data_IF_314952305812
#
_entry.id   IF_314952305812
#
_cell.length_a   1.000
_cell.length_b   1.000
_cell.length_c   1.000
_cell.angle_alpha   90.00
_cell.angle_beta   90.00
_cell.angle_gamma   90.00
#
_symmetry.space_group_name_H-M   'P 1'
#
loop_
_entity.id
_entity.type
_entity.pdbx_description
1 polymer ?
#
# COMPACT_ATOMS: atom_id res chain seq x y z
N UNK A 1 -1.32 -19.48 -8.79
CA UNK A 1 -2.76 -19.64 -8.80
C UNK A 1 -3.04 -20.05 -10.18
N UNK A 2 -2.62 -19.59 -10.89
CA UNK A 2 -3.22 -19.48 -12.96
C UNK A 2 -3.36 -20.48 -12.86
N UNK A 3 -2.42 -22.04 -12.94
CA UNK A 3 -2.63 -23.25 -12.83
C UNK A 3 -3.77 -24.08 -11.97
N UNK A 4 -4.62 -23.14 -11.26
CA UNK A 4 -5.71 -23.54 -10.99
C UNK A 4 -6.89 -23.84 -11.30
N UNK A 5 -7.83 -24.54 -11.29
CA UNK A 5 -9.19 -24.51 -12.33
C UNK A 5 -9.84 -24.17 -11.54
N UNK A 6 -10.56 -23.00 -12.38
CA UNK A 6 -11.89 -21.99 -12.37
C UNK A 6 -12.51 -22.10 -10.80
N UNK A 7 -13.20 -23.35 -10.80
CA UNK A 7 -14.23 -23.77 -9.88
C UNK A 7 -13.10 -23.57 -8.60
N UNK A 8 -12.22 -24.27 -8.48
CA UNK A 8 -11.46 -24.09 -7.36
C UNK A 8 -10.89 -23.00 -6.98
N UNK A 9 -10.51 -21.95 -7.82
CA UNK A 9 -10.52 -20.42 -7.55
C UNK A 9 -11.74 -20.33 -6.68
N UNK A 10 -12.76 -20.00 -7.57
CA UNK A 10 -14.21 -19.38 -6.92
C UNK A 10 -14.14 -19.95 -5.32
N UNK A 11 -14.71 -21.87 -5.36
CA UNK A 11 -14.63 -22.29 -4.29
C UNK A 11 -13.82 -21.67 -2.96
N UNK A 12 -12.12 -21.82 -3.16
CA UNK A 12 -11.41 -21.42 -2.43
C UNK A 12 -11.92 -19.90 -1.88
N UNK A 13 -12.43 -18.96 -2.81
CA UNK A 13 -12.74 -17.32 -2.87
C UNK A 13 -13.60 -17.45 -1.60
N UNK A 14 -15.10 -17.79 -1.49
CA UNK A 14 -15.78 -18.69 -0.77
C UNK A 14 -15.55 -18.80 0.08
N UNK A 15 -14.28 -20.18 0.05
CA UNK A 15 -13.91 -20.38 1.76
C UNK A 15 -13.52 -19.98 2.48
N UNK A 16 -12.63 -18.83 1.97
CA UNK A 16 -11.40 -17.85 2.89
C UNK A 16 -12.25 -16.98 3.86
N UNK A 17 -13.76 -16.75 2.96
CA UNK A 17 -14.49 -15.91 3.67
C UNK A 17 -15.17 -16.32 5.05
N UNK A 18 -15.70 -17.62 4.79
CA UNK A 18 -16.34 -18.33 5.80
C UNK A 18 -15.70 -19.10 6.87
N UNK A 19 -14.21 -18.95 6.34
CA UNK A 19 -13.52 -19.97 7.20
C UNK A 19 -12.44 -19.54 8.02
N UNK A 20 -12.14 -19.49 9.20
CA UNK A 20 -10.90 -19.30 9.73
C UNK A 20 -9.90 -19.68 9.09
N UNK A 21 -8.46 -19.39 8.31
CA UNK A 21 -7.93 -19.48 7.77
C UNK A 21 -6.42 -19.86 8.44
N UNK A 22 -5.69 -21.16 8.37
CA UNK A 22 -4.56 -21.23 8.38
C UNK A 22 -3.58 -21.34 7.82
N UNK A 23 -2.14 -21.52 7.87
CA UNK A 23 -0.96 -21.77 6.95
C UNK A 23 -0.03 -22.64 8.09
N UNK A 24 0.66 -23.24 7.28
CA UNK A 24 1.59 -24.65 7.73
C UNK A 24 1.03 -26.02 7.61
N UNK A 25 -0.04 -25.81 7.96
CA UNK A 25 -0.80 -27.29 8.04
C UNK A 25 -2.18 -27.18 7.18
N UNK A 26 -2.90 -28.85 7.28
CA UNK A 26 -4.24 -28.74 6.61
C UNK A 26 -5.22 -28.38 7.50
N UNK A 27 -5.21 -29.01 8.69
CA UNK A 27 -6.31 -28.50 9.55
C UNK A 27 -5.22 -28.26 11.27
N UNK A 28 -6.12 -27.30 11.75
CA UNK A 28 -5.61 -27.50 13.60
C UNK A 28 -6.47 -27.17 14.28
N UNK A 29 -6.85 -28.56 15.16
CA UNK A 29 -7.40 -28.53 15.93
C UNK A 29 -7.52 -27.84 17.12
N UNK A 30 -6.43 -27.11 18.00
CA UNK A 30 -6.63 -25.85 18.25
C UNK A 30 -6.81 -25.02 18.09
N UNK A 31 -6.80 -23.96 16.89
CA UNK A 31 -6.98 -22.79 16.42
C UNK A 31 -8.50 -22.92 15.46
N UNK A 32 -8.79 -24.31 15.85
CA UNK A 32 -10.45 -24.67 14.78
C UNK A 32 -10.06 -24.05 13.42
N UNK A 33 -8.62 -23.77 12.36
CA UNK A 33 -8.78 -23.19 11.31
C UNK A 33 -8.41 -24.11 10.40
N UNK A 34 -8.84 -23.78 9.49
CA UNK A 34 -8.47 -24.83 7.95
C UNK A 34 -7.36 -23.95 7.10
N UNK A 35 -6.71 -24.83 6.34
CA UNK A 35 -6.57 -24.32 4.85
C UNK A 35 -7.14 -23.76 3.88
N UNK A 36 -6.21 -23.07 2.79
CA UNK A 36 -7.26 -22.53 1.70
C UNK A 36 -7.69 -23.87 1.05
N UNK A 37 -6.98 -24.72 0.84
CA UNK A 37 -7.11 -25.79 -0.23
C UNK A 37 -8.63 -26.55 0.91
N UNK A 38 -8.37 -26.78 2.12
CA UNK A 38 -9.16 -27.61 2.51
C UNK A 38 -10.68 -26.73 2.59
N UNK A 39 -10.59 -25.06 2.47
CA UNK A 39 -11.70 -24.21 2.61
C UNK A 39 -12.15 -24.59 0.83
N UNK A 40 -11.74 -24.85 0.13
CA UNK A 40 -12.25 -25.00 -1.17
C UNK A 40 -12.58 -26.01 -1.27
N UNK A 41 -11.96 -27.48 -1.18
CA UNK A 41 -13.11 -28.42 -1.26
C UNK A 41 -14.23 -28.34 -0.24
N UNK A 42 -14.43 -28.28 0.58
CA UNK A 42 -15.69 -27.83 1.65
C UNK A 42 -17.02 -27.04 0.24
N UNK A 43 -16.27 -26.19 -0.26
CA UNK A 43 -17.09 -25.37 -1.18
C UNK A 43 -16.80 -26.23 -2.78
N UNK A 44 -16.98 -26.82 -2.37
CA UNK A 44 -17.15 -28.09 -3.95
C UNK A 44 -15.88 -27.48 -4.90
N UNK A 45 -14.85 -27.17 -4.30
CA UNK A 45 -13.43 -27.35 -5.40
C UNK A 45 -12.38 -28.75 -5.36
N UNK A 46 -12.94 -29.86 -5.70
CA UNK A 46 -12.66 -31.03 -5.77
C UNK A 46 -11.48 -31.25 -6.73
N UNK A 47 -9.87 -30.39 -6.28
CA UNK A 47 -8.63 -30.25 -6.57
C UNK A 47 -8.42 -30.70 -5.73
N UNK A 48 -6.91 -31.66 -6.20
CA UNK A 48 -5.85 -31.59 -5.22
C UNK A 48 -4.93 -31.11 -5.67
N UNK A 49 -4.40 -30.02 -5.18
CA UNK A 49 -2.90 -28.94 -5.96
C UNK A 49 -2.08 -28.53 -4.61
N UNK A 50 -1.26 -29.82 -4.24
CA UNK A 50 -0.54 -29.82 -3.29
C UNK A 50 0.97 -28.97 -3.94
N UNK A 51 0.75 -28.49 -5.35
CA UNK A 51 1.68 -27.53 -5.32
C UNK A 51 1.57 -26.15 -4.90
N UNK A 52 0.19 -26.00 -4.79
CA UNK A 52 -0.38 -24.76 -4.16
C UNK A 52 0.07 -24.82 -2.93
N UNK A 53 -0.25 -25.28 -2.65
CA UNK A 53 -0.11 -25.10 -0.58
C UNK A 53 0.88 -25.48 0.04
N UNK A 54 1.89 -25.75 -1.25
CA UNK A 54 3.79 -25.59 -0.90
C UNK A 54 3.73 -24.35 -1.22
N UNK A 55 3.15 -23.71 -2.23
CA UNK A 55 3.47 -22.02 -2.92
C UNK A 55 2.86 -21.10 -1.60
N UNK A 56 1.86 -21.75 -0.70
CA UNK A 56 1.24 -20.79 -0.18
C UNK A 56 2.14 -20.80 1.31
N UNK A 57 2.66 -21.91 1.54
CA UNK A 57 2.99 -22.20 2.61
C UNK A 57 4.78 -21.26 2.56
N UNK A 58 5.14 -21.37 1.44
CA UNK A 58 6.22 -20.78 0.93
C UNK A 58 6.13 -18.81 1.13
N UNK A 59 5.15 -18.29 0.41
CA UNK A 59 5.05 -17.35 0.85
C UNK A 59 4.56 -16.74 1.73
N UNK A 60 4.08 -17.50 3.00
CA UNK A 60 3.84 -17.40 4.28
C UNK A 60 4.88 -17.20 5.55
N UNK A 61 5.68 -17.89 4.58
CA UNK A 61 7.15 -18.65 5.27
C UNK A 61 6.50 -19.45 6.70
N UNK A 62 5.63 -19.75 6.74
CA UNK A 62 5.07 -20.50 7.34
C UNK A 62 5.77 -22.60 7.39
N UNK A 63 6.64 -22.05 8.88
CA UNK A 63 7.53 -22.94 9.45
C UNK A 63 6.21 -24.20 10.31
N UNK A 64 5.53 -23.67 11.23
CA UNK A 64 4.62 -24.44 11.84
C UNK A 64 3.52 -23.67 11.55
N UNK A 65 2.20 -24.75 11.96
CA UNK A 65 0.30 -24.45 11.38
C UNK A 65 0.61 -23.11 12.82
N UNK A 66 0.29 -21.85 11.60
CA UNK A 66 -0.41 -20.92 13.01
C UNK A 66 -2.17 -20.21 12.11
N UNK A 67 -2.30 -19.59 12.58
CA UNK A 67 -3.28 -18.21 11.98
C UNK A 67 -2.76 -17.56 11.12
N UNK A 68 -3.50 -17.50 9.15
CA UNK A 68 -3.05 -16.51 8.49
C UNK A 68 -3.32 -15.10 9.49
N UNK A 69 -2.44 -14.10 9.03
CA UNK A 69 -2.64 -12.72 8.95
C UNK A 69 -4.04 -12.31 8.47
N UNK A 70 -4.62 -11.21 8.73
CA UNK A 70 -5.74 -10.63 7.62
C UNK A 70 -4.96 -10.00 6.39
N UNK A 71 -3.83 -9.59 6.81
CA UNK A 71 -2.63 -8.95 5.18
C UNK A 71 -2.60 -10.27 4.60
N UNK A 72 -2.49 -11.43 4.81
CA UNK A 72 -1.85 -13.20 4.15
C UNK A 72 -3.34 -13.18 3.74
N UNK A 73 -4.66 -13.00 4.54
CA UNK A 73 -5.98 -13.99 3.89
C UNK A 73 -6.76 -12.40 2.69
N UNK A 74 -5.87 -11.26 3.08
CA UNK A 74 -6.19 -10.48 1.80
C UNK A 74 -5.76 -10.23 0.62
N UNK A 75 -4.19 -10.62 0.76
CA UNK A 75 -3.51 -10.62 -0.76
C UNK A 75 -4.02 -12.29 -1.36
N UNK A 76 -4.28 -13.11 -0.38
CA UNK A 76 -4.84 -14.37 -1.22
C UNK A 76 -6.10 -13.98 -2.01
N UNK A 77 -7.24 -13.27 -1.49
CA UNK A 77 -8.18 -12.51 -1.96
C UNK A 77 -7.68 -12.39 -3.64
N UNK A 78 -7.06 -11.08 -2.91
CA UNK A 78 -6.67 -10.57 -4.36
C UNK A 78 -6.00 -11.08 -5.42
N UNK A 79 -5.22 -11.96 -5.04
CA UNK A 79 -4.49 -13.12 -6.07
C UNK A 79 -5.54 -13.84 -6.69
N UNK A 80 -6.71 -14.20 -6.02
CA UNK A 80 -7.84 -15.19 -6.74
C UNK A 80 -8.58 -14.37 -7.52
N UNK A 81 -8.89 -12.96 -7.05
CA UNK A 81 -9.77 -12.17 -8.00
C UNK A 81 -9.12 -11.66 -9.22
N UNK A 82 -8.01 -11.58 -8.91
CA UNK A 82 -7.58 -11.02 -10.16
C UNK A 82 -7.33 -11.72 -11.02
N UNK A 83 -6.73 -13.33 -10.34
CA UNK A 83 -6.93 -14.70 -12.03
C UNK A 83 -7.66 -14.84 -12.16
N UNK A 84 -9.06 -14.39 -11.30
CA UNK A 84 -10.31 -14.94 -12.19
C UNK A 84 -10.78 -13.76 -13.35
N UNK A 85 -10.58 -12.46 -13.02
CA UNK A 85 -10.81 -10.95 -13.87
C UNK A 85 -9.78 -11.41 -15.04
N UNK A 86 -8.49 -11.78 -15.12
CA UNK A 86 -7.38 -12.42 -16.19
C UNK A 86 -8.52 -13.43 -17.13
N UNK A 87 -9.20 -14.20 -16.52
CA UNK A 87 -9.42 -15.47 -17.22
C UNK A 87 -10.67 -14.40 -17.75
N UNK A 88 -11.50 -14.00 -17.42
CA UNK A 88 -12.87 -13.17 -17.59
C UNK A 88 -12.42 -12.47 -18.67
N UNK A 89 -11.37 -11.40 -18.89
CA UNK A 89 -11.14 -10.43 -20.22
C UNK A 89 -10.96 -10.88 -21.20
N UNK A 90 -11.14 -10.25 -22.16
CA UNK A 90 -10.54 -10.37 -23.60
C UNK A 90 -8.90 -10.28 -23.85
N UNK A 91 -8.28 -10.69 -23.97
CA UNK A 91 -7.15 -11.27 -23.59
C UNK A 91 -6.43 -9.71 -24.86
N UNK A 92 -7.37 -9.48 -25.81
CA UNK A 92 -7.14 -8.92 -26.52
C UNK A 92 -7.34 -7.12 -25.93
N UNK A 93 -7.97 -6.91 -24.83
CA UNK A 93 -8.46 -5.81 -24.61
C UNK A 93 -7.12 -5.25 -23.40
N UNK A 94 -6.41 -6.45 -23.30
CA UNK A 94 -5.46 -5.85 -22.26
C UNK A 94 -4.42 -5.20 -22.75
N UNK A 95 -4.11 -6.31 -24.31
CA UNK A 95 -3.03 -5.66 -25.06
C UNK A 95 -3.12 -4.69 -25.96
N UNK A 96 -4.25 -4.32 -25.91
CA UNK A 96 -5.14 -3.14 -26.91
C UNK A 96 -4.84 -2.07 -25.87
N UNK A 97 -5.32 -2.10 -24.79
CA UNK A 97 -5.24 -0.92 -23.55
C UNK A 97 -3.87 -0.36 -23.44
N UNK A 98 -2.75 -1.38 -23.15
CA UNK A 98 -1.38 -1.33 -23.25
C UNK A 98 -1.15 -0.78 -24.60
N UNK A 99 -1.61 -1.12 -25.70
CA UNK A 99 -0.60 -0.54 -26.88
C UNK A 99 -1.46 1.17 -26.67
N UNK A 100 -2.53 1.61 -26.42
CA UNK A 100 -3.20 2.48 -26.25
C UNK A 100 -2.19 3.68 -25.37
N UNK A 101 -1.87 3.00 -24.26
CA UNK A 101 -1.16 3.66 -23.19
C UNK A 101 0.27 4.13 -23.39
N UNK A 102 0.61 3.40 -24.58
CA UNK A 102 1.78 3.58 -24.82
C UNK A 102 1.85 4.60 -25.98
N UNK A 103 0.67 4.73 -26.90
CA UNK A 103 0.50 5.88 -27.93
C UNK A 103 0.62 6.82 -27.14
N UNK A 104 -0.13 7.11 -26.54
CA UNK A 104 -0.25 8.25 -25.70
C UNK A 104 0.81 8.87 -24.55
N UNK A 105 1.49 8.00 -23.87
CA UNK A 105 3.08 8.47 -24.47
C UNK A 105 3.57 8.70 -25.03
N UNK A 106 4.07 7.88 -26.22
CA UNK A 106 4.07 8.41 -26.88
C UNK A 106 4.14 9.99 -27.66
N UNK A 107 3.03 10.19 -27.89
CA UNK A 107 2.17 11.33 -28.57
C UNK A 107 2.44 12.60 -27.26
N UNK A 108 2.50 12.09 -25.95
CA UNK A 108 3.00 13.31 -25.22
C UNK A 108 4.68 13.47 -25.12
N UNK A 109 5.14 11.78 -25.75
CA UNK A 109 6.75 12.42 -25.83
C UNK A 109 7.02 13.36 -26.84
N UNK A 110 6.18 13.30 -27.96
CA UNK A 110 6.57 13.84 -29.18
C UNK A 110 6.07 15.38 -28.80
N UNK A 111 5.33 15.86 -28.14
CA UNK A 111 4.93 16.93 -27.89
C UNK A 111 6.09 17.88 -26.78
N UNK A 112 6.11 16.98 -26.15
CA UNK A 112 7.51 17.44 -25.12
C UNK A 112 8.62 17.66 -25.57
N UNK A 113 9.09 16.88 -27.10
CA UNK A 113 9.94 16.64 -27.91
C UNK A 113 10.27 18.54 -28.51
N UNK A 114 8.53 18.73 -29.32
CA UNK A 114 8.31 19.96 -30.08
C UNK A 114 8.66 20.84 -28.93
N UNK A 115 8.44 21.19 -27.40
CA UNK A 115 8.53 21.81 -26.64
C UNK A 115 10.01 21.95 -25.93
N UNK A 116 11.19 21.15 -25.99
CA UNK A 116 12.06 20.45 -25.47
C UNK A 116 13.46 20.56 -26.84
N UNK A 117 13.21 21.42 -27.51
CA UNK A 117 14.09 22.58 -28.07
C UNK A 117 15.16 23.39 -27.25
N UNK A 118 14.55 23.18 -26.16
CA UNK A 118 15.03 23.99 -24.98
C UNK A 118 16.44 23.58 -24.32
N UNK A 119 17.38 24.26 -24.95
CA UNK A 119 19.16 23.92 -24.13
C UNK A 119 19.32 23.58 -22.90
N UNK A 120 20.17 22.01 -22.65
CA UNK A 120 19.98 22.14 -21.30
C UNK A 120 20.68 23.02 -20.34
N UNK A 121 19.61 23.30 -19.62
CA UNK A 121 19.79 24.64 -18.58
C UNK A 121 20.70 24.31 -17.66
N UNK A 122 21.56 25.21 -17.46
CA UNK A 122 23.07 24.80 -16.85
C UNK A 122 23.07 25.17 -15.46
N UNK A 123 21.82 24.38 -15.11
CA UNK A 123 22.05 23.40 -13.99
C UNK A 123 23.18 22.68 -13.71
N UNK A 124 24.36 22.75 -12.97
CA UNK A 124 25.62 22.41 -13.16
C UNK A 124 25.40 20.90 -12.49
N UNK A 125 24.54 20.47 -12.06
CA UNK A 125 24.08 18.99 -11.47
C UNK A 125 24.84 17.87 -12.49
N UNK A 126 25.95 16.89 -11.85
CA UNK A 126 25.91 16.04 -12.70
C UNK A 126 24.93 14.67 -12.40
N UNK A 127 24.72 13.38 -13.26
CA UNK A 127 23.78 12.64 -12.60
C UNK A 127 24.52 12.06 -11.93
N UNK A 128 24.02 11.87 -10.87
CA UNK A 128 24.62 10.79 -9.59
C UNK A 128 24.12 9.66 -9.43
N UNK A 129 23.16 9.02 -10.00
CA UNK A 129 22.48 7.47 -10.13
C UNK A 129 23.27 6.60 -10.31
N UNK A 130 24.97 6.35 -10.87
CA UNK A 130 25.60 6.06 -10.85
C UNK A 130 26.38 5.81 -9.20
N UNK A 131 26.57 6.58 -8.44
CA UNK A 131 26.52 6.62 -7.07
C UNK A 131 25.94 6.45 -6.07
N UNK A 132 24.33 6.42 -6.38
CA UNK A 132 23.46 5.97 -5.30
C UNK A 132 23.18 4.47 -5.34
N UNK A 133 23.55 3.88 -6.83
CA UNK A 133 23.05 2.12 -7.20
C UNK A 133 24.01 1.16 -6.42
N UNK A 134 24.25 1.64 -5.48
CA UNK A 134 25.02 0.61 -4.13
C UNK A 134 24.80 1.05 -2.97
N UNK A 135 23.82 1.84 -2.75
CA UNK A 135 23.41 2.08 -0.93
C UNK A 135 21.73 1.44 -1.10
N UNK A 136 21.25 0.41 0.18
CA UNK A 136 20.33 -0.25 0.02
C UNK A 136 19.11 0.59 0.07
N UNK A 137 18.07 0.26 -0.52
CA UNK A 137 17.02 1.51 -0.66
C UNK A 137 17.43 2.67 -1.07
N UNK A 138 17.74 3.00 -1.99
CA UNK A 138 18.33 4.04 -3.05
C UNK A 138 17.10 4.61 -3.73
N UNK A 139 16.20 3.62 -4.23
CA UNK A 139 15.38 3.80 -5.21
C UNK A 139 14.08 4.45 -4.10
N UNK A 140 14.02 4.36 -2.78
CA UNK A 140 13.18 4.84 -2.33
C UNK A 140 13.29 6.13 -1.70
N UNK A 141 14.64 6.84 -1.43
CA UNK A 141 14.84 7.91 -0.97
C UNK A 141 15.34 8.74 -2.37
N UNK A 142 13.90 8.97 -2.57
CA UNK A 142 13.93 10.93 -3.08
C UNK A 142 12.43 11.52 -3.60
N UNK A 143 12.02 11.94 -2.59
CA UNK A 143 10.39 12.35 -2.55
C UNK A 143 10.83 14.48 -3.58
N UNK A 144 11.88 14.30 -3.87
CA UNK A 144 12.73 15.57 -4.36
C UNK A 144 13.78 15.28 -5.40
N UNK A 145 13.59 15.76 -5.98
CA UNK A 145 14.86 15.53 -7.68
C UNK A 145 16.01 16.66 -7.13
N UNK A 146 15.82 17.37 -6.34
CA UNK A 146 17.07 17.80 -5.35
C UNK A 146 17.43 18.27 -4.54
N UNK A 147 18.84 18.21 -3.96
CA UNK A 147 18.35 18.73 -2.55
C UNK A 147 18.25 20.48 -2.00
N UNK A 148 18.23 21.31 -3.22
CA UNK A 148 17.88 22.11 -2.92
C UNK A 148 16.71 22.48 -2.59
N UNK A 149 15.51 21.55 -3.28
CA UNK A 149 13.87 21.94 -2.86
C UNK A 149 13.87 20.89 -1.71
N UNK A 150 14.00 19.71 -1.61
CA UNK A 150 14.05 18.93 -0.30
C UNK A 150 14.27 20.41 1.31
N UNK A 151 15.41 20.84 0.65
CA UNK A 151 15.81 22.00 1.93
C UNK A 151 14.80 23.03 1.98
N UNK A 152 13.97 23.48 1.16
CA UNK A 152 13.23 24.41 1.10
C UNK A 152 11.84 23.46 1.41
N UNK A 153 11.47 22.05 1.02
CA UNK A 153 10.24 21.90 1.68
C UNK A 153 10.60 20.95 3.10
N UNK A 154 11.36 21.14 3.74
CA UNK A 154 12.08 21.14 5.06
C UNK A 154 12.15 22.39 5.92
N UNK A 155 12.25 23.41 5.20
CA UNK A 155 12.16 24.64 5.99
C UNK A 155 10.40 25.29 6.10
N UNK A 156 9.83 25.30 4.51
CA UNK A 156 8.40 25.76 4.54
C UNK A 156 8.02 24.53 5.48
N UNK A 157 7.94 23.37 6.24
CA UNK A 157 7.86 22.81 7.02
C UNK A 157 7.76 22.75 8.20
N UNK A 158 9.66 23.18 8.62
CA UNK A 158 9.78 23.32 9.74
C UNK A 158 8.70 24.94 10.53
N UNK A 159 8.92 25.59 9.37
CA UNK A 159 7.68 27.13 9.56
C UNK A 159 6.24 26.74 9.94
N UNK A 160 5.57 26.06 9.24
CA UNK A 160 4.24 25.47 9.64
C UNK A 160 4.14 25.18 10.69
N UNK A 161 5.43 24.17 11.55
CA UNK A 161 5.09 23.35 12.61
C UNK A 161 5.41 24.06 13.83
N UNK A 162 6.40 25.47 13.39
CA UNK A 162 6.34 26.84 14.67
C UNK A 162 5.10 27.10 14.43
N UNK A 163 4.07 27.83 13.50
CA UNK A 163 2.78 28.53 13.67
C UNK A 163 1.99 27.91 14.13
N UNK A 164 2.13 26.55 14.26
CA UNK A 164 0.86 25.81 14.73
C UNK A 164 1.24 25.61 16.24
N UNK A 165 2.88 25.64 16.85
CA UNK A 165 3.14 25.86 18.29
C UNK A 165 2.82 27.01 18.60
N UNK A 166 2.92 27.87 18.01
CA UNK A 166 2.84 29.55 18.70
C UNK A 166 1.21 29.76 18.63
N UNK A 167 -0.14 28.94 17.38
CA UNK A 167 -1.29 28.98 17.66
C UNK A 167 -1.11 28.09 18.96
N UNK A 168 -1.17 27.49 19.06
CA UNK A 168 -1.48 26.54 20.41
C UNK A 168 -0.74 27.18 21.72
N UNK A 169 0.16 28.04 21.97
CA UNK A 169 0.27 28.47 22.91
C UNK A 169 -0.56 30.07 23.01
N UNK A 170 -1.26 30.52 21.95
CA UNK A 170 -1.89 31.40 22.02
C UNK A 170 -3.61 30.90 22.08
N UNK A 171 -4.13 30.07 21.92
CA UNK A 171 -4.84 29.69 22.71
C UNK A 171 -5.09 28.89 24.19
N UNK A 172 -3.93 28.36 24.02
CA UNK A 172 -3.61 28.13 26.09
C UNK A 172 -3.55 29.32 26.67
N UNK A 173 -3.29 31.10 26.30
CA UNK A 173 -2.89 31.56 27.08
C UNK A 173 -4.69 32.33 26.86
N UNK A 174 -5.37 32.26 26.09
CA UNK A 174 -7.01 32.65 26.11
C UNK A 174 -7.58 31.71 26.90
N UNK A 175 -7.23 30.22 27.27
CA UNK A 175 -8.06 29.61 27.76
C UNK A 175 -7.61 29.88 29.14
N UNK A 176 -7.11 30.20 29.48
CA UNK A 176 -6.06 30.51 30.81
C UNK A 176 -6.72 32.16 31.41
N UNK A 177 -6.62 33.49 30.32
CA UNK A 177 -7.22 34.37 30.73
C UNK A 177 -8.96 34.33 30.96
N UNK A 178 -9.48 33.27 30.54
CA UNK A 178 -10.84 33.10 30.58
C UNK A 178 -11.31 32.20 32.03
N UNK A 179 -10.30 31.91 32.36
CA UNK A 179 -10.39 31.26 33.67
C UNK A 179 -9.81 32.32 34.79
N UNK A 180 -8.79 32.65 35.17
CA UNK A 180 -8.38 34.10 35.94
C UNK A 180 -9.66 34.98 35.87
N UNK A 181 -10.38 35.17 34.80
CA UNK A 181 -11.44 36.68 34.62
C UNK A 181 -12.48 35.65 35.25
N UNK A 182 -13.17 34.47 35.28
CA UNK A 182 -14.01 33.69 36.45
C UNK A 182 -14.00 33.29 37.87
N UNK A 183 -12.42 33.27 38.01
CA UNK A 183 -12.09 33.61 39.84
C UNK A 183 -11.77 34.66 40.02
N UNK A 184 -11.98 36.09 39.63
CA UNK A 184 -12.44 37.17 40.26
C UNK A 184 -13.55 38.09 39.97
N UNK A 185 -14.09 37.31 39.36
CA UNK A 185 -15.87 37.47 39.32
C UNK A 185 -16.58 36.81 40.94
N UNK A 186 -16.07 35.41 40.79
CA UNK A 186 -16.54 35.02 42.48
C UNK A 186 -15.86 35.20 43.75
N UNK A 187 -15.50 36.53 43.68
CA UNK A 187 -14.58 37.40 44.97
C UNK A 187 -14.53 38.60 45.14
N UNK A 188 -15.77 39.03 44.63
CA UNK A 188 -16.69 40.36 44.39
C UNK A 188 -17.85 40.41 44.64
N UNK A 189 -18.74 39.76 45.68
CA UNK A 189 -19.90 39.50 45.99
C UNK A 189 -19.33 39.27 47.91
N UNK A 190 -19.31 40.56 48.52
CA UNK A 190 -19.71 40.70 49.94
C UNK A 190 -19.15 42.23 50.18
N UNK A 191 -20.57 42.58 50.22
CA UNK A 191 -20.49 43.99 51.09
C UNK A 191 -19.88 45.41 50.19
#
# INVERSE_FOLDING_TARGET
MDAMPRTAREAMLRGIEDNTIIVGAYSDPGSGGICPMLAAHRNGGRTDLASFARSWDRYTDARRPRLATGREVRTLRSLLELSLVAEDGPLDSLAEIAREIRAERAEHAVSVEATTAAAPRPTGERNRAPELRHKPFWSWILPARSLEVYRERIAAASEQASEQRAAAILDGERSGSERSADERELAGVDD
#
